data_IF_221709761252
#
_entry.id   IF_221709761252
#
_cell.length_a   1.000
_cell.length_b   1.000
_cell.length_c   1.000
_cell.angle_alpha   90.00
_cell.angle_beta   90.00
_cell.angle_gamma   90.00
#
_symmetry.space_group_name_H-M   'P 1'
#
loop_
_entity.id
_entity.type
_entity.pdbx_description
1 polymer ?
#
# COMPACT_ATOMS: atom_id res chain seq x y z
N UNK A 1 25.63 -7.02 -5.42
CA UNK A 1 25.12 -7.14 -4.40
C UNK A 1 24.26 -5.85 -4.38
N UNK A 2 23.11 -5.77 -4.39
CA UNK A 2 21.77 -4.53 -4.30
C UNK A 2 21.84 -4.26 -3.04
N UNK A 3 22.17 -3.47 -2.10
CA UNK A 3 21.74 -3.02 -0.71
C UNK A 3 20.18 -3.28 -1.11
N UNK A 4 19.86 -4.10 -0.24
CA UNK A 4 17.92 -4.59 -0.11
C UNK A 4 17.85 -3.37 0.76
N UNK A 5 18.67 -2.59 1.69
CA UNK A 5 17.64 -1.82 2.89
C UNK A 5 17.62 -0.88 2.63
N UNK A 6 15.95 -0.39 2.41
CA UNK A 6 15.48 0.93 1.61
C UNK A 6 14.67 1.21 2.93
N UNK A 7 14.09 0.68 4.02
CA UNK A 7 13.37 1.34 4.90
C UNK A 7 13.75 1.21 6.18
N UNK A 8 13.92 2.00 6.78
CA UNK A 8 14.39 2.43 7.93
C UNK A 8 13.76 3.66 8.82
N UNK A 9 13.91 3.62 10.32
CA UNK A 9 13.51 4.66 11.08
C UNK A 9 14.58 6.03 11.06
N UNK A 10 13.91 7.20 10.58
CA UNK A 10 14.70 8.27 10.65
C UNK A 10 15.08 8.89 11.71
N UNK A 11 16.74 9.02 11.89
CA UNK A 11 16.93 9.10 13.17
C UNK A 11 16.37 10.27 14.10
N UNK A 12 16.55 10.44 15.27
CA UNK A 12 15.40 11.23 16.41
C UNK A 12 15.59 12.53 15.96
N UNK A 13 16.97 12.37 15.70
CA UNK A 13 17.46 14.39 15.44
C UNK A 13 16.64 14.99 14.48
N UNK A 14 16.42 14.16 13.37
CA UNK A 14 15.61 14.90 12.42
C UNK A 14 13.66 14.65 12.89
N UNK A 15 13.03 13.93 13.30
CA UNK A 15 12.12 13.89 14.03
C UNK A 15 11.75 14.98 14.65
N UNK A 16 12.60 15.60 15.85
CA UNK A 16 12.60 17.17 16.48
C UNK A 16 12.50 17.80 16.06
N UNK A 17 12.84 17.84 14.47
CA UNK A 17 12.71 18.98 13.49
C UNK A 17 11.26 18.84 13.04
N UNK A 18 10.72 17.79 12.57
CA UNK A 18 9.35 17.63 12.01
C UNK A 18 8.61 16.25 12.47
N UNK A 19 8.14 15.86 13.51
CA UNK A 19 7.55 14.71 13.83
C UNK A 19 6.60 14.51 12.90
N UNK A 20 5.55 15.27 12.73
CA UNK A 20 4.74 15.13 11.62
C UNK A 20 4.92 14.43 10.08
N UNK A 21 6.16 14.87 9.44
CA UNK A 21 6.98 14.82 8.32
C UNK A 21 7.58 13.27 8.18
N UNK A 22 7.78 12.75 9.46
CA UNK A 22 8.00 11.42 9.65
C UNK A 22 7.16 10.24 10.56
N UNK A 23 6.44 10.43 11.24
CA UNK A 23 5.21 9.67 11.54
C UNK A 23 4.10 10.03 10.79
N UNK A 24 3.53 8.44 11.09
CA UNK A 24 2.19 8.38 10.49
C UNK A 24 1.42 8.84 11.80
N UNK A 25 0.22 9.25 10.97
CA UNK A 25 -1.07 10.09 12.12
C UNK A 25 -2.34 9.37 11.59
N UNK A 26 -2.30 8.53 10.87
CA UNK A 26 -4.17 7.89 10.71
C UNK A 26 -3.97 6.51 10.33
N UNK A 27 -3.12 5.95 9.91
CA UNK A 27 -2.49 4.50 9.31
C UNK A 27 -1.00 4.36 9.18
N UNK A 28 -0.96 3.34 9.86
CA UNK A 28 0.58 2.57 10.39
C UNK A 28 0.38 1.66 9.33
N UNK A 29 1.34 1.35 8.25
CA UNK A 29 1.73 0.49 7.32
C UNK A 29 3.15 0.03 7.11
N UNK A 30 3.60 -1.36 7.53
CA UNK A 30 4.35 -2.25 7.46
C UNK A 30 4.53 -2.44 9.13
N UNK A 31 5.71 -3.41 9.51
CA UNK A 31 5.98 -3.43 10.74
C UNK A 31 6.68 -2.30 11.73
N UNK A 32 7.53 -1.55 11.09
CA UNK A 32 7.56 -0.67 11.89
C UNK A 32 7.00 0.02 13.20
N UNK A 33 6.07 0.44 12.60
CA UNK A 33 5.18 1.29 13.75
C UNK A 33 3.67 0.01 13.60
N UNK A 34 3.68 -1.27 14.25
CA UNK A 34 2.61 -2.02 13.95
C UNK A 34 2.72 -2.27 15.86
N UNK A 35 3.38 -1.52 16.43
CA UNK A 35 3.22 -1.54 18.26
C UNK A 35 2.29 0.14 18.68
N UNK A 36 2.25 0.71 17.28
CA UNK A 36 2.29 2.26 17.10
C UNK A 36 0.92 2.94 18.15
N UNK A 37 0.96 4.02 18.87
CA UNK A 37 -0.14 4.76 18.97
C UNK A 37 -1.29 4.77 19.28
N UNK A 38 -1.84 4.89 20.18
CA UNK A 38 -3.59 4.44 20.41
C UNK A 38 -4.50 4.95 19.29
N UNK A 39 -3.65 6.31 18.70
CA UNK A 39 -5.02 6.50 17.83
C UNK A 39 -4.88 5.86 16.60
N UNK A 40 -3.94 4.89 16.26
CA UNK A 40 -4.38 4.21 14.94
C UNK A 40 -4.46 2.49 15.31
N UNK A 41 -5.02 2.38 16.41
CA UNK A 41 -6.14 1.68 16.52
C UNK A 41 -7.39 1.51 16.07
N UNK A 42 -8.01 2.35 15.81
CA UNK A 42 -9.40 2.51 15.07
C UNK A 42 -8.97 2.19 13.41
N UNK A 43 -7.82 2.80 12.58
CA UNK A 43 -7.59 2.30 11.29
C UNK A 43 -6.93 0.70 11.26
N UNK A 44 -6.66 0.09 12.45
CA UNK A 44 -6.29 -1.44 12.61
C UNK A 44 -7.32 -2.36 12.21
N UNK A 45 -8.88 -2.14 12.52
CA UNK A 45 -10.03 -2.50 12.67
C UNK A 45 -10.48 -2.18 11.17
N UNK A 46 -10.62 -1.41 10.76
CA UNK A 46 -10.64 -1.03 9.22
C UNK A 46 -9.89 -1.85 8.16
N UNK A 47 -8.45 -1.64 8.33
CA UNK A 47 -7.94 -2.66 7.55
C UNK A 47 -8.40 -4.21 7.56
N UNK A 48 -9.00 -5.08 9.24
CA UNK A 48 -9.24 -6.29 8.87
C UNK A 48 -10.65 -6.44 8.66
N UNK A 49 -11.31 -5.21 8.35
CA UNK A 49 -12.54 -5.39 7.65
C UNK A 49 -12.15 -5.19 5.64
N UNK A 50 -11.52 -4.95 5.28
CA UNK A 50 -11.11 -5.02 4.02
C UNK A 50 -10.49 -6.34 3.67
N UNK A 51 -9.79 -6.90 4.92
CA UNK A 51 -8.67 -8.45 4.42
C UNK A 51 -9.85 -8.92 4.42
N UNK A 52 -11.34 -9.22 5.26
CA UNK A 52 -12.56 -10.02 5.45
C UNK A 52 -13.21 -10.00 4.04
N UNK A 53 -13.26 -8.86 3.68
CA UNK A 53 -14.19 -8.42 1.89
C UNK A 53 -13.06 -8.80 1.00
N UNK A 54 -12.22 -8.98 0.95
CA UNK A 54 -11.08 -9.41 0.21
C UNK A 54 -11.05 -10.73 0.10
N UNK A 55 -10.49 -11.50 0.98
CA UNK A 55 -10.59 -13.07 1.55
C UNK A 55 -12.13 -13.47 1.02
N UNK A 56 -13.39 -12.89 1.41
CA UNK A 56 -14.75 -13.17 1.21
C UNK A 56 -14.94 -13.39 -0.95
N UNK A 57 -13.87 -12.48 -1.43
CA UNK A 57 -13.79 -12.73 -2.84
C UNK A 57 -13.15 -13.27 -3.74
N UNK A 58 -12.06 -13.93 -2.85
CA UNK A 58 -10.95 -15.34 -3.25
C UNK A 58 -11.54 -16.55 -2.60
N UNK A 59 -10.95 -17.24 -3.47
CA UNK A 59 -10.97 -18.93 -3.51
C UNK A 59 -9.94 -19.05 -2.06
N UNK A 60 -8.91 -18.64 -1.63
CA UNK A 60 -7.81 -18.69 -0.59
C UNK A 60 -8.23 -18.73 0.87
N UNK A 61 -7.67 -19.34 1.38
CA UNK A 61 -8.35 -18.81 2.91
C UNK A 61 -6.68 -17.62 3.36
N UNK A 62 -6.92 -17.05 4.34
CA UNK A 62 -6.00 -16.37 5.10
C UNK A 62 -4.96 -17.26 5.16
N UNK A 63 -4.76 -18.63 5.87
CA UNK A 63 -3.45 -19.27 5.86
C UNK A 63 -2.49 -19.72 4.75
N UNK A 64 -3.35 -20.05 3.46
CA UNK A 64 -2.72 -20.27 2.25
C UNK A 64 -2.07 -19.03 1.83
N UNK A 65 -2.54 -17.56 2.12
CA UNK A 65 -2.05 -16.41 1.87
C UNK A 65 -0.65 -16.47 2.84
N UNK A 66 -0.83 -16.68 3.95
CA UNK A 66 0.12 -16.72 4.88
C UNK A 66 1.60 -17.33 4.47
N UNK A 67 1.16 -18.31 4.04
CA UNK A 67 1.86 -19.68 3.83
C UNK A 67 2.56 -18.83 2.59
N UNK A 68 1.86 -18.63 1.12
CA UNK A 68 2.75 -18.16 0.30
C UNK A 68 3.64 -17.10 0.26
N UNK A 69 3.23 -16.18 0.99
CA UNK A 69 3.89 -15.16 1.38
C UNK A 69 5.44 -15.47 2.06
N UNK A 70 4.97 -16.38 3.08
CA UNK A 70 6.07 -17.08 4.49
C UNK A 70 7.04 -17.87 3.41
N UNK A 71 6.99 -18.35 2.46
CA UNK A 71 7.98 -19.59 2.04
C UNK A 71 8.62 -18.84 0.45
N UNK A 72 7.83 -17.62 0.13
CA UNK A 72 8.46 -17.66 -0.69
C UNK A 72 9.25 -15.86 -1.12
N UNK A 73 9.05 -15.46 -0.10
CA UNK A 73 9.06 -13.89 0.31
C UNK A 73 9.67 -13.19 1.73
N UNK A 74 9.20 -13.92 2.48
CA UNK A 74 9.65 -13.59 3.84
C UNK A 74 11.14 -13.09 3.82
N UNK A 75 11.63 -13.75 3.88
CA UNK A 75 13.42 -13.35 3.47
C UNK A 75 13.69 -12.29 3.00
N UNK A 76 13.24 -11.96 1.74
CA UNK A 76 13.30 -10.64 1.03
C UNK A 76 12.76 -9.55 1.38
N UNK A 77 11.51 -9.85 2.09
CA UNK A 77 10.81 -8.49 2.98
C UNK A 77 11.40 -8.28 4.14
N UNK A 78 12.01 -9.32 4.92
CA UNK A 78 12.60 -8.66 5.97
C UNK A 78 14.11 -7.77 5.77
N UNK A 79 14.83 -8.63 4.75
CA UNK A 79 15.70 -7.98 3.84
C UNK A 79 15.50 -6.53 3.45
N UNK A 80 14.38 -5.69 3.36
CA UNK A 80 14.27 -4.77 2.84
C UNK A 80 14.50 -3.70 3.87
N UNK A 81 13.80 -4.11 5.22
CA UNK A 81 14.11 -3.18 6.82
C UNK A 81 15.45 -3.29 7.05
N UNK A 82 15.81 -1.84 7.46
CA UNK A 82 17.17 -1.59 8.05
C UNK A 82 17.53 -2.28 8.90
N UNK A 83 16.66 -2.07 10.17
CA UNK A 83 16.58 -2.87 11.44
C UNK A 83 16.35 -4.26 11.28
N UNK A 84 16.66 -4.75 12.55
CA UNK A 84 15.82 -6.13 12.86
C UNK A 84 14.62 -6.30 13.34
N UNK A 85 13.89 -6.93 12.48
CA UNK A 85 12.22 -7.05 12.94
C UNK A 85 12.45 -8.40 13.95
N UNK A 86 11.92 -8.17 15.34
CA UNK A 86 12.13 -9.59 16.39
C UNK A 86 10.55 -9.56 16.28
N UNK A 87 10.02 -9.57 15.28
CA UNK A 87 8.45 -10.88 15.30
C UNK A 87 8.64 -11.88 14.45
N UNK A 88 7.40 -13.07 15.31
CA UNK A 88 7.51 -13.96 14.52
C UNK A 88 7.24 -13.99 13.40
N UNK A 89 7.21 -14.97 12.41
CA UNK A 89 7.45 -15.55 11.01
C UNK A 89 5.47 -15.00 10.73
N UNK A 90 4.72 -16.13 11.67
CA UNK A 90 3.43 -15.65 10.95
C UNK A 90 2.61 -14.61 11.35
N UNK A 91 3.36 -13.55 12.55
CA UNK A 91 3.00 -12.44 13.07
C UNK A 91 3.55 -11.37 11.89
N UNK A 92 4.86 -11.63 11.61
CA UNK A 92 5.41 -10.66 10.55
C UNK A 92 4.91 -10.96 9.38
N UNK A 93 4.56 -11.73 8.72
CA UNK A 93 3.66 -11.95 7.51
C UNK A 93 2.25 -11.47 7.38
N UNK A 94 1.44 -11.79 8.40
CA UNK A 94 -0.05 -11.38 8.87
C UNK A 94 0.37 -10.11 8.59
N UNK A 95 1.00 -8.96 9.30
CA UNK A 95 0.84 -7.66 9.45
C UNK A 95 0.90 -6.89 7.36
N UNK A 96 2.18 -7.79 7.10
CA UNK A 96 2.29 -7.29 5.93
C UNK A 96 1.29 -7.64 4.84
N UNK A 97 0.23 -9.00 5.11
CA UNK A 97 -0.92 -9.02 4.05
C UNK A 97 -1.67 -7.99 4.26
N UNK A 98 -2.05 -8.09 6.04
CA UNK A 98 -3.68 -7.17 6.19
C UNK A 98 -3.18 -5.95 5.67
N UNK A 99 -1.85 -5.08 5.82
CA UNK A 99 -1.42 -3.78 5.53
C UNK A 99 -1.30 -3.87 3.82
N UNK A 100 -0.84 -4.82 3.46
CA UNK A 100 -0.61 -4.55 1.87
C UNK A 100 -2.12 -4.91 1.13
N UNK A 101 -2.51 -5.59 1.93
CA UNK A 101 -4.41 -5.52 1.23
C UNK A 101 -5.20 -4.28 1.19
N UNK A 102 -5.12 -3.44 2.51
CA UNK A 102 -5.41 -2.11 2.89
C UNK A 102 -4.93 -1.34 1.73
N UNK A 103 -3.71 -1.46 1.15
CA UNK A 103 -3.23 -0.34 -0.07
C UNK A 103 -3.61 -0.64 -0.90
N UNK A 104 -3.68 -1.68 -1.27
CA UNK A 104 -4.32 -2.29 -2.46
C UNK A 104 -5.67 -2.14 -2.72
N UNK A 105 -6.73 -2.22 -1.38
CA UNK A 105 -7.79 -1.66 -1.88
C UNK A 105 -7.97 -0.24 -1.91
N UNK A 106 -7.46 0.35 -0.56
CA UNK A 106 -7.40 1.68 -1.28
C UNK A 106 -7.07 2.35 -2.37
N UNK A 107 -6.20 1.82 -3.37
CA UNK A 107 -5.98 2.01 -4.74
C UNK A 107 -6.81 1.88 -5.68
N UNK A 108 -7.55 0.64 -5.50
CA UNK A 108 -8.12 -0.07 -6.17
C UNK A 108 -9.23 0.24 -6.23
N UNK A 109 -10.28 -0.08 -4.98
CA UNK A 109 -11.59 0.33 -5.11
C UNK A 109 -12.06 1.42 -4.57
N UNK A 110 -11.06 2.51 -3.77
CA UNK A 110 -11.16 3.69 -3.00
C UNK A 110 -11.28 4.69 -4.48
N UNK A 111 -10.72 4.80 -5.11
CA UNK A 111 -10.42 5.96 -6.47
C UNK A 111 -10.32 5.67 -7.66
N UNK A 112 -10.83 4.17 -7.99
CA UNK A 112 -11.29 4.04 -9.64
C UNK A 112 -12.48 3.22 -9.09
N UNK A 113 -13.32 3.42 -8.36
CA UNK A 113 -14.45 2.27 -8.35
C UNK A 113 -15.35 2.94 -7.15
N UNK A 114 -15.66 4.37 -6.81
CA UNK A 114 -16.49 4.74 -5.87
C UNK A 114 -18.05 4.34 -5.51
N UNK A 115 -18.27 3.79 -6.64
CA UNK A 115 -19.45 2.93 -6.84
C UNK A 115 -19.63 1.39 -6.21
N UNK A 116 -18.20 0.90 -5.90
CA UNK A 116 -18.15 -0.52 -5.12
C UNK A 116 -18.23 0.32 -3.54
N UNK A 117 -18.07 1.31 -2.98
CA UNK A 117 -17.98 2.13 -1.61
C UNK A 117 -19.44 1.18 -0.83
N UNK A 118 -19.13 1.10 0.67
CA UNK A 118 -20.78 0.52 1.33
C UNK A 118 -20.31 2.46 2.09
N UNK A 119 -21.99 2.64 2.02
CA UNK A 119 -22.48 4.35 2.45
C UNK A 119 -22.14 3.80 3.84
N UNK A 120 -21.69 3.19 4.61
CA UNK A 120 -21.39 3.02 6.33
C UNK A 120 -19.63 3.19 6.32
N UNK A 121 -18.72 3.25 5.55
CA UNK A 121 -17.60 3.21 5.55
C UNK A 121 -17.26 4.88 5.85
N UNK A 122 -16.73 5.10 7.25
CA UNK A 122 -16.38 6.60 7.74
C UNK A 122 -14.81 6.71 7.02
N UNK A 123 -14.26 6.07 6.32
CA UNK A 123 -12.97 6.33 5.51
C UNK A 123 -13.37 7.22 4.45
N UNK A 124 -14.52 6.65 3.85
CA UNK A 124 -14.90 7.14 2.43
C UNK A 124 -15.89 8.42 2.38
N UNK A 125 -15.98 8.51 3.61
CA UNK A 125 -17.44 9.46 3.84
C UNK A 125 -16.85 11.18 3.88
N UNK A 126 -15.12 10.69 3.79
CA UNK A 126 -14.91 12.73 3.99
C UNK A 126 -13.38 12.65 3.11
N UNK A 127 -13.72 13.68 2.13
CA UNK A 127 -12.23 13.53 0.86
C UNK A 127 -10.87 13.97 1.54
N UNK A 128 -11.07 14.65 2.79
CA UNK A 128 -9.81 15.17 3.72
C UNK A 128 -9.25 13.65 4.08
N UNK A 129 -10.18 12.69 4.65
CA UNK A 129 -9.28 11.28 4.85
C UNK A 129 -8.13 10.36 4.16
N UNK A 130 -8.79 10.72 2.75
CA UNK A 130 -7.79 10.23 1.81
C UNK A 130 -6.84 10.80 1.95
N UNK A 131 -6.57 11.99 1.73
CA UNK A 131 -5.56 12.67 1.09
C UNK A 131 -4.20 12.17 2.72
N UNK A 132 -4.93 12.31 4.05
CA UNK A 132 -4.10 12.07 5.16
C UNK A 132 -3.41 10.71 5.26
N UNK A 133 -4.50 9.61 4.48
CA UNK A 133 -3.88 8.60 4.82
C UNK A 133 -3.10 8.51 3.35
N UNK A 134 -2.85 9.53 2.21
CA UNK A 134 -1.78 9.15 1.54
C UNK A 134 -0.56 10.01 1.63
N UNK A 135 -0.61 10.61 2.58
CA UNK A 135 0.58 11.45 3.32
C UNK A 135 1.05 10.51 4.10
N UNK A 136 -0.03 9.77 4.95
CA UNK A 136 1.11 8.46 5.65
C UNK A 136 1.79 7.50 5.00
N UNK A 137 1.12 7.10 3.49
CA UNK A 137 2.02 5.82 2.68
C UNK A 137 2.90 6.88 1.88
N UNK A 138 3.35 8.00 2.16
CA UNK A 138 4.95 8.44 1.77
C UNK A 138 5.39 9.02 2.84
N UNK A 139 5.37 8.58 4.15
CA UNK A 139 6.29 8.71 5.10
C UNK A 139 7.06 7.54 4.88
N UNK A 140 8.56 7.45 4.80
CA UNK A 140 9.58 6.34 4.61
C UNK A 140 9.84 5.45 5.96
N UNK A 141 9.01 5.89 7.37
CA UNK A 141 9.02 4.83 7.70
C UNK A 141 7.99 3.65 7.90
N UNK A 142 6.71 4.27 7.24
CA UNK A 142 5.34 3.56 7.30
C UNK A 142 5.23 3.09 5.72
N UNK A 143 6.24 1.99 5.32
CA UNK A 143 6.03 1.54 3.96
C UNK A 143 6.16 0.44 4.30
N UNK A 144 5.67 -0.47 3.04
CA UNK A 144 5.98 -2.24 2.90
C UNK A 144 6.82 -1.82 1.03
N UNK A 145 7.51 -2.66 0.87
CA UNK A 145 8.02 -3.51 -0.53
C UNK A 145 7.41 -3.47 -1.86
N UNK A 146 7.12 -2.36 -2.56
CA UNK A 146 6.58 -2.91 -3.86
C UNK A 146 6.46 -3.97 -4.55
N UNK A 147 6.97 -4.67 -4.45
CA UNK A 147 7.32 -5.71 -4.90
C UNK A 147 5.95 -6.37 -4.49
N UNK A 148 5.26 -6.95 -2.66
CA UNK A 148 4.72 -7.35 -2.48
C UNK A 148 3.28 -7.02 -2.35
N UNK A 149 3.05 -6.01 -3.20
CA UNK A 149 2.18 -5.18 -3.74
C UNK A 149 1.68 -5.89 -4.97
N UNK A 150 2.52 -5.41 -5.50
CA UNK A 150 2.79 -6.10 -7.04
C UNK A 150 2.40 -7.65 -7.26
N UNK A 151 2.91 -8.54 -6.43
CA UNK A 151 2.57 -9.88 -6.21
C UNK A 151 1.37 -10.41 -5.85
N UNK A 152 0.99 -9.64 -4.59
CA UNK A 152 -0.77 -9.67 -4.34
C UNK A 152 -1.72 -9.21 -5.07
N UNK A 153 -1.31 -8.10 -5.75
CA UNK A 153 -2.61 -7.39 -6.72
C UNK A 153 -2.44 -8.16 -7.82
N UNK A 154 -1.33 -9.06 -8.65
CA UNK A 154 -1.71 -10.08 -9.82
C UNK A 154 -1.67 -11.89 -9.05
N UNK A 155 -1.63 -11.86 -8.07
CA UNK A 155 -1.95 -13.05 -7.54
C UNK A 155 -3.41 -13.85 -7.82
N UNK A 156 -4.95 -12.81 -7.35
CA UNK A 156 -6.29 -13.04 -7.75
C UNK A 156 -6.86 -11.58 -7.20
N UNK A 157 -6.39 -10.62 -7.72
CA UNK A 157 -7.52 -9.54 -7.76
C UNK A 157 -8.47 -8.98 -9.25
N UNK A 158 -9.29 -9.02 -9.44
CA UNK A 158 -10.11 -8.10 -10.13
C UNK A 158 -10.16 -8.53 -11.42
N UNK A 159 -11.47 -9.21 -11.65
CA UNK A 159 -11.65 -8.78 -13.06
C UNK A 159 -12.06 -7.25 -13.48
N UNK A 160 -11.11 -6.42 -13.82
CA UNK A 160 -11.71 -5.17 -14.55
C UNK A 160 -12.85 -5.19 -15.39
N UNK A 161 -13.74 -5.59 -14.79
CA UNK A 161 -15.51 -5.51 -16.09
C UNK A 161 -14.59 -3.99 -16.94
N UNK A 162 -14.98 -4.34 -18.03
CA UNK A 162 -14.78 -3.12 -18.92
C UNK A 162 -15.90 -2.45 -19.21
N UNK A 163 -16.79 -3.19 -18.29
CA UNK A 163 -17.78 -2.13 -17.99
C UNK A 163 -18.28 -0.54 -17.35
N UNK A 164 -16.72 -0.44 -16.37
CA UNK A 164 -16.80 0.95 -15.16
C UNK A 164 -15.32 2.02 -15.48
N UNK A 165 -14.72 1.65 -16.76
CA UNK A 165 -13.70 3.11 -16.31
C UNK A 165 -13.67 3.22 -17.85
N UNK A 166 -14.86 4.55 -18.47
CA UNK A 166 -13.88 5.18 -19.37
C UNK A 166 -13.04 5.98 -19.34
N UNK A 167 -12.36 6.10 -18.06
CA UNK A 167 -11.39 6.89 -17.15
C UNK A 167 -10.03 6.34 -18.02
N UNK A 168 -10.29 4.70 -18.74
CA UNK A 168 -8.63 3.88 -18.59
C UNK A 168 -9.11 3.20 -19.91
N UNK A 169 -9.66 3.95 -20.88
CA UNK A 169 -10.02 3.72 -21.94
C UNK A 169 -8.58 3.63 -23.04
N UNK A 170 -7.94 2.16 -23.69
CA UNK A 170 -6.94 2.24 -24.22
C UNK A 170 -5.61 1.66 -23.37
N UNK A 171 -6.10 1.90 -22.06
CA UNK A 171 -4.99 1.06 -20.80
C UNK A 171 -5.10 -0.49 -21.06
N UNK A 172 -3.50 -0.90 -21.72
CA UNK A 172 -2.94 -2.07 -21.34
C UNK A 172 -3.29 -3.09 -20.77
N UNK A 173 -3.01 -2.44 -19.59
CA UNK A 173 -2.71 -3.42 -18.10
C UNK A 173 -2.96 -2.35 -16.98
N UNK A 174 -3.71 -2.35 -15.40
CA UNK A 174 -3.13 -1.94 -14.20
C UNK A 174 -2.29 -2.71 -13.69
N UNK A 175 -1.75 -1.84 -12.90
CA UNK A 175 -0.13 -2.29 -11.96
C UNK A 175 -0.37 -1.57 -10.66
N UNK A 176 -0.08 -1.90 -10.04
CA UNK A 176 -0.54 -0.91 -8.54
C UNK A 176 0.63 0.21 -8.66
N UNK A 177 1.49 1.00 -9.25
CA UNK A 177 2.44 1.70 -10.17
C UNK A 177 1.60 2.56 -10.93
N UNK A 178 0.97 2.25 -12.11
CA UNK A 178 0.20 2.65 -12.52
C UNK A 178 -1.10 3.61 -11.79
N UNK A 179 -1.26 2.82 -10.70
CA UNK A 179 -3.01 3.58 -10.24
C UNK A 179 -2.09 4.60 -9.15
N UNK A 180 -1.10 4.19 -8.44
CA UNK A 180 -0.20 5.05 -7.51
C UNK A 180 -0.09 6.27 -8.21
N UNK A 181 0.29 6.22 -9.29
CA UNK A 181 0.62 7.47 -10.45
C UNK A 181 -0.14 7.93 -10.94
N UNK A 182 -1.24 7.80 -10.91
CA UNK A 182 -2.29 8.78 -11.53
C UNK A 182 -3.27 9.11 -10.83
N UNK A 183 -3.27 8.39 -9.03
CA UNK A 183 -3.25 9.33 -8.14
C UNK A 183 -3.06 10.74 -7.74
N UNK A 184 -1.23 10.47 -7.89
CA UNK A 184 -0.75 11.71 -7.42
C UNK A 184 -0.66 12.65 -8.31
N UNK A 185 -1.24 12.39 -9.70
CA UNK A 185 -1.21 13.34 -10.57
C UNK A 185 -2.65 14.34 -10.43
N UNK A 186 -3.70 13.41 -10.06
CA UNK A 186 -4.92 14.09 -9.81
C UNK A 186 -4.74 14.97 -8.33
N UNK A 187 -4.46 14.62 -7.51
CA UNK A 187 -4.04 15.27 -6.06
C UNK A 187 -2.99 16.27 -6.14
N UNK A 188 -3.07 16.57 -7.50
CA UNK A 188 -1.29 17.53 -7.94
C UNK A 188 -0.50 17.43 -7.26
N UNK A 189 0.05 16.88 -6.87
CA UNK A 189 1.39 16.01 -6.21
C UNK A 189 2.97 15.69 -7.13
N UNK A 190 2.21 15.50 -8.47
CA UNK A 190 3.08 15.33 -10.13
C UNK A 190 2.27 15.75 -10.73
N UNK A 191 3.06 16.27 -11.67
CA UNK A 191 2.13 16.45 -13.42
C UNK A 191 2.36 15.32 -14.04
N UNK A 192 1.13 15.13 -14.95
CA UNK A 192 1.23 13.75 -16.31
C UNK A 192 -0.18 13.76 -16.29
N UNK A 193 -0.04 13.75 -17.90
CA UNK A 193 -1.38 12.62 -18.71
C UNK A 193 -1.08 11.42 -18.57
N UNK A 194 -2.79 11.09 -18.30
CA UNK A 194 -1.95 9.32 -18.38
C UNK A 194 -1.27 8.58 -19.63
N UNK A 195 -1.11 9.12 -20.67
CA UNK A 195 -0.01 8.37 -21.55
C UNK A 195 1.10 8.37 -21.27
N UNK A 196 1.82 9.79 -20.29
CA UNK A 196 2.96 10.10 -19.85
C UNK A 196 2.92 9.12 -18.34
N UNK A 197 2.06 8.79 -17.92
CA UNK A 197 2.57 8.20 -16.52
C UNK A 197 2.22 6.78 -17.24
N UNK A 198 1.62 5.92 -18.26
CA UNK A 198 2.19 4.87 -18.65
C UNK A 198 3.37 4.60 -18.96
N UNK A 199 3.96 5.54 -19.80
CA UNK A 199 5.59 5.84 -20.34
C UNK A 199 6.57 5.51 -19.47
N UNK A 200 5.96 6.11 -18.21
CA UNK A 200 6.96 6.17 -17.34
C UNK A 200 7.21 4.80 -16.08
N UNK A 201 5.50 4.35 -16.17
CA UNK A 201 5.59 2.88 -15.44
C UNK A 201 6.29 1.30 -16.42
N UNK A 202 6.57 2.08 -17.71
CA UNK A 202 8.01 1.31 -19.04
C UNK A 202 8.85 1.22 -19.07
N UNK A 203 9.44 2.61 -17.99
CA UNK A 203 10.67 2.94 -17.42
C UNK A 203 11.13 2.06 -16.88
N UNK A 204 12.43 1.73 -16.87
CA UNK A 204 13.03 0.68 -15.99
C UNK A 204 13.60 1.22 -14.47
N UNK A 205 12.94 2.13 -14.50
CA UNK A 205 13.32 2.58 -13.12
C UNK A 205 12.78 1.88 -12.10
N UNK A 206 13.96 1.31 -11.47
CA UNK A 206 13.51 -0.09 -9.99
C UNK A 206 12.47 1.24 -8.59
N UNK A 207 11.30 0.62 -9.17
CA UNK A 207 10.38 1.68 -7.45
C UNK A 207 10.66 0.18 -6.45
N UNK A 208 11.17 0.50 -5.45
CA UNK A 208 11.11 -0.04 -4.32
C UNK A 208 10.18 -0.17 -3.23
N UNK A 209 9.60 1.42 -3.13
CA UNK A 209 8.52 1.70 -2.37
C UNK A 209 7.70 3.11 -2.30
N UNK A 210 7.00 3.75 -1.97
CA UNK A 210 5.95 4.81 -2.34
C UNK A 210 6.54 6.25 -2.33
N UNK A 211 7.84 6.21 -1.57
CA UNK A 211 8.70 7.30 -1.86
C UNK A 211 9.39 7.54 -2.97
N UNK A 212 9.46 6.33 -3.85
CA UNK A 212 10.29 6.59 -5.35
C UNK A 212 9.56 7.42 -6.04
N UNK A 213 8.24 7.18 -5.97
CA UNK A 213 7.16 8.04 -7.03
C UNK A 213 7.08 9.13 -6.95
N UNK A 214 7.93 10.13 -5.73
CA UNK A 214 7.75 11.68 -5.61
C UNK A 214 9.00 12.03 -6.80
#
# INVERSE_FOLDING_TARGET
MTNSRCIFRVPPRLQLVCEKAYAPQIVSIGPLHHHGKEALKAMEEHKRRYLKYFLGRTNLSLMQYIEKIKNIREAKLRSCYLETIELKSDEFVKIILVDAIFVIHEFLFRYWHPKLLDESDCIFGEPMMTYDIWMDLLVLENQLPFFILEDLFYLDIFPISSEYSNRFDGVERLSIMFLSRCFLADSGIIGGTIAKLETMCCSKEKVQNFVDLL
#
